data_IF_844997299546
#
_entry.id   IF_844997299546
#
_cell.length_a   1.000
_cell.length_b   1.000
_cell.length_c   1.000
_cell.angle_alpha   90.00
_cell.angle_beta   90.00
_cell.angle_gamma   90.00
#
_symmetry.space_group_name_H-M   'P 1'
#
loop_
_entity.id
_entity.type
_entity.pdbx_description
1 polymer ?
#
# COMPACT_ATOMS: atom_id res chain seq x y z
N UNK A 1 -5.59 -16.63 16.96
CA UNK A 1 -5.40 -15.94 15.60
C UNK A 1 -4.09 -16.76 15.08
N UNK A 2 -4.01 -17.16 13.97
CA UNK A 2 -2.75 -17.35 13.45
C UNK A 2 -2.38 -16.08 13.24
N UNK A 3 -1.04 -16.13 12.94
CA UNK A 3 -0.35 -14.86 11.93
C UNK A 3 0.94 -15.25 11.18
N UNK A 4 0.26 -14.61 10.06
CA UNK A 4 1.72 -14.62 9.37
C UNK A 4 1.92 -13.39 8.63
N UNK A 5 3.29 -13.26 8.54
CA UNK A 5 4.40 -11.97 7.47
C UNK A 5 4.47 -12.62 6.07
N UNK A 6 4.19 -11.59 5.46
CA UNK A 6 4.25 -12.09 3.79
C UNK A 6 5.69 -10.96 3.59
N UNK A 7 6.83 -11.15 3.48
CA UNK A 7 7.78 -10.46 3.20
C UNK A 7 8.36 -11.11 1.32
N UNK A 8 8.69 -9.66 0.88
CA UNK A 8 9.55 -9.93 -0.56
C UNK A 8 10.58 -9.36 -0.12
N UNK A 9 11.76 -9.92 -1.38
CA UNK A 9 13.16 -9.64 -1.28
C UNK A 9 13.59 -9.45 -3.10
N UNK A 10 14.43 -8.51 -3.03
CA UNK A 10 14.92 -8.81 -4.73
C UNK A 10 16.40 -7.22 -4.27
N UNK A 11 17.48 -8.34 -4.40
CA UNK A 11 18.66 -7.14 -4.02
C UNK A 11 18.53 -6.29 -2.53
N UNK A 12 18.33 -7.07 -1.81
CA UNK A 12 18.20 -5.70 -0.65
C UNK A 12 19.24 -6.30 0.38
N UNK A 13 20.25 -6.86 0.18
CA UNK A 13 21.43 -7.68 0.96
C UNK A 13 21.88 -6.17 2.17
N UNK A 14 22.05 -4.70 1.60
CA UNK A 14 22.01 -3.79 2.72
C UNK A 14 21.90 -3.51 3.83
N UNK A 15 20.24 -3.79 3.47
CA UNK A 15 19.61 -3.43 5.05
C UNK A 15 18.57 -4.83 5.16
N UNK A 16 19.08 -5.94 4.76
CA UNK A 16 17.66 -6.87 5.10
C UNK A 16 18.28 -7.54 6.61
N UNK A 17 19.50 -7.43 7.34
CA UNK A 17 19.41 -7.84 7.91
C UNK A 17 19.41 -6.90 9.50
N UNK A 18 19.09 -5.93 9.48
CA UNK A 18 18.29 -4.97 10.21
C UNK A 18 16.68 -5.20 10.39
N UNK A 19 16.21 -5.13 8.98
CA UNK A 19 14.41 -6.06 8.73
C UNK A 19 14.27 -7.30 9.59
N UNK A 20 15.68 -8.39 9.53
CA UNK A 20 15.27 -9.90 9.83
C UNK A 20 15.09 -9.98 11.34
N UNK A 21 16.11 -8.77 12.04
CA UNK A 21 16.40 -8.85 13.60
C UNK A 21 15.05 -8.16 14.10
N UNK A 22 14.47 -7.15 13.57
CA UNK A 22 12.95 -5.93 13.85
C UNK A 22 12.11 -7.67 13.66
N UNK A 23 12.11 -8.78 12.96
CA UNK A 23 10.71 -9.53 12.75
C UNK A 23 11.18 -10.67 13.75
N UNK A 24 12.03 -10.78 13.98
CA UNK A 24 12.94 -12.20 15.22
C UNK A 24 12.35 -11.61 16.24
N UNK A 25 12.72 -10.31 17.02
CA UNK A 25 12.54 -9.98 17.97
C UNK A 25 10.83 -9.32 18.67
N UNK A 26 10.81 -9.31 17.52
CA UNK A 26 8.60 -9.02 17.94
C UNK A 26 8.70 -9.55 19.42
N UNK A 27 7.85 -8.75 20.47
CA UNK A 27 7.32 -8.86 21.52
C UNK A 27 5.87 -10.25 21.32
N UNK A 28 5.39 -10.48 20.53
CA UNK A 28 4.45 -11.40 20.07
C UNK A 28 5.26 -11.59 18.45
N UNK A 29 5.52 -13.22 18.55
CA UNK A 29 6.06 -13.76 17.71
C UNK A 29 5.08 -14.22 16.28
N UNK A 30 4.96 -14.51 15.37
CA UNK A 30 4.42 -14.52 13.77
C UNK A 30 4.39 -16.39 14.13
N UNK A 31 3.46 -17.25 13.69
CA UNK A 31 3.24 -18.10 13.64
C UNK A 31 3.93 -18.62 12.23
N UNK A 32 3.90 -17.79 11.55
CA UNK A 32 5.08 -18.32 10.28
C UNK A 32 5.01 -16.59 9.47
N UNK A 33 6.40 -16.91 8.72
CA UNK A 33 7.06 -15.80 7.71
C UNK A 33 7.48 -16.88 6.49
N UNK A 34 7.12 -16.27 5.78
CA UNK A 34 6.48 -16.39 4.01
C UNK A 34 7.78 -15.64 3.40
N UNK A 35 9.24 -15.61 3.00
CA UNK A 35 10.02 -15.06 2.55
C UNK A 35 9.95 -15.42 1.04
N UNK A 36 9.74 -14.35 -0.04
CA UNK A 36 9.51 -14.65 -1.87
C UNK A 36 10.95 -13.78 -2.09
N UNK A 37 11.82 -14.42 -2.91
CA UNK A 37 12.87 -13.91 -3.38
C UNK A 37 12.67 -13.21 -4.81
N UNK A 38 12.77 -12.30 -5.65
CA UNK A 38 12.30 -12.06 -7.03
C UNK A 38 13.77 -12.15 -7.34
N UNK A 39 14.71 -13.70 -7.65
CA UNK A 39 15.44 -13.63 -8.18
C UNK A 39 16.94 -13.00 -7.84
N UNK A 40 16.72 -12.52 -7.29
CA UNK A 40 18.05 -11.31 -6.04
C UNK A 40 19.66 -12.22 -6.91
N UNK A 41 20.27 -11.48 -7.30
CA UNK A 41 22.00 -11.06 -7.43
C UNK A 41 22.64 -10.92 -7.17
N UNK A 42 22.33 -10.09 -6.06
CA UNK A 42 23.22 -10.22 -4.67
C UNK A 42 23.43 -11.06 -3.62
N UNK A 43 23.61 -11.01 -2.73
CA UNK A 43 24.18 -11.50 -1.70
C UNK A 43 22.79 -12.07 -0.58
N UNK A 44 21.93 -12.03 -1.00
CA UNK A 44 20.62 -11.57 -0.33
C UNK A 44 19.51 -13.19 -0.09
N UNK A 45 20.08 -13.90 -1.28
CA UNK A 45 19.26 -15.18 -0.58
C UNK A 45 20.30 -15.94 0.77
N UNK A 46 21.51 -15.99 0.13
CA UNK A 46 22.66 -16.39 1.37
C UNK A 46 22.46 -15.62 2.74
N UNK A 47 22.37 -14.37 2.67
CA UNK A 47 22.02 -13.98 3.87
C UNK A 47 20.52 -14.24 4.82
N UNK A 48 19.67 -14.48 3.81
CA UNK A 48 18.43 -14.98 4.74
C UNK A 48 18.28 -16.88 4.94
N UNK A 49 19.55 -17.60 3.94
CA UNK A 49 19.59 -18.60 4.25
C UNK A 49 19.98 -18.84 5.77
N UNK A 50 21.70 -18.58 5.72
CA UNK A 50 22.62 -17.82 6.99
C UNK A 50 21.87 -17.72 8.53
N UNK A 51 20.79 -16.29 8.27
CA UNK A 51 20.11 -15.97 8.78
C UNK A 51 19.35 -17.12 9.69
N UNK A 52 18.52 -18.11 8.58
CA UNK A 52 17.46 -18.71 9.71
C UNK A 52 18.37 -19.76 9.65
N UNK A 53 19.19 -20.25 9.53
CA UNK A 53 19.76 -21.39 10.12
C UNK A 53 20.92 -20.92 11.40
N UNK A 54 20.81 -19.71 11.39
CA UNK A 54 21.61 -19.25 12.52
C UNK A 54 20.76 -18.93 13.87
N UNK A 55 19.75 -18.86 13.97
CA UNK A 55 18.50 -18.56 14.76
C UNK A 55 17.53 -19.41 14.61
N UNK A 56 18.06 -21.01 14.12
CA UNK A 56 16.64 -22.01 14.27
C UNK A 56 15.17 -21.49 13.82
N UNK A 57 15.03 -20.44 13.11
CA UNK A 57 13.72 -19.94 12.60
C UNK A 57 13.13 -21.15 11.52
N UNK A 58 12.76 -22.45 11.85
CA UNK A 58 11.71 -23.46 11.16
C UNK A 58 10.43 -23.47 10.77
N UNK A 59 9.94 -21.39 11.38
CA UNK A 59 8.89 -21.48 10.86
C UNK A 59 9.29 -19.89 10.03
N UNK A 60 10.47 -19.75 9.71
CA UNK A 60 10.49 -19.11 8.11
C UNK A 60 10.53 -20.07 6.70
N UNK A 61 9.93 -19.29 6.01
CA UNK A 61 10.40 -20.32 4.41
C UNK A 61 10.60 -19.52 3.46
N UNK A 62 11.66 -19.80 3.21
CA UNK A 62 12.64 -18.97 2.21
C UNK A 62 11.70 -19.64 0.70
N UNK A 63 11.27 -19.06 -0.53
CA UNK A 63 11.16 -19.27 -1.84
C UNK A 63 11.87 -18.29 -3.03
N UNK A 64 12.65 -18.61 -3.31
CA UNK A 64 13.44 -18.14 -4.81
C UNK A 64 12.61 -18.09 -5.85
N UNK A 65 12.38 -17.31 -6.42
CA UNK A 65 11.71 -17.14 -8.08
C UNK A 65 12.96 -17.86 -8.95
N UNK A 66 12.56 -18.30 -10.13
CA UNK A 66 13.48 -19.04 -11.19
C UNK A 66 14.07 -17.51 -11.79
N UNK A 67 13.30 -16.81 -12.07
CA UNK A 67 13.50 -15.01 -12.69
C UNK A 67 12.60 -14.18 -12.05
N UNK A 68 12.87 -13.23 -12.27
CA UNK A 68 12.36 -11.56 -11.48
C UNK A 68 11.19 -11.81 -12.64
N UNK A 69 9.76 -11.88 -11.53
CA UNK A 69 8.18 -11.60 -11.99
C UNK A 69 7.98 -9.92 -11.76
N UNK A 70 8.36 -9.19 -10.68
CA UNK A 70 8.52 -7.51 -10.37
C UNK A 70 7.82 -7.95 -8.82
N UNK A 71 7.72 -6.70 -8.19
CA UNK A 71 7.24 -7.46 -6.87
C UNK A 71 5.74 -6.81 -6.88
N UNK A 72 4.99 -6.63 -7.77
CA UNK A 72 3.75 -6.90 -7.57
C UNK A 72 2.93 -8.49 -7.77
N UNK A 73 3.30 -9.30 -8.84
CA UNK A 73 3.12 -10.26 -8.66
C UNK A 73 4.27 -11.16 -7.22
N UNK A 74 5.24 -11.09 -7.16
CA UNK A 74 6.10 -11.74 -5.73
C UNK A 74 5.18 -11.01 -4.78
N UNK A 75 5.02 -9.97 -4.32
CA UNK A 75 3.83 -9.84 -2.81
C UNK A 75 2.76 -10.97 -2.86
N UNK A 76 1.93 -10.90 -3.97
CA UNK A 76 0.35 -11.86 -4.54
C UNK A 76 1.45 -13.26 -3.73
N UNK A 77 2.19 -13.39 -4.46
CA UNK A 77 2.96 -14.78 -4.38
C UNK A 77 3.20 -15.27 -3.04
N UNK A 78 3.85 -14.00 -2.35
CA UNK A 78 3.95 -14.06 -0.87
C UNK A 78 2.42 -14.14 -0.11
N UNK A 79 1.37 -13.70 -0.48
CA UNK A 79 0.53 -13.41 0.28
C UNK A 79 -0.37 -14.76 -0.39
N UNK A 80 -0.36 -15.51 -1.04
CA UNK A 80 -0.58 -16.86 -1.45
C UNK A 80 -0.02 -17.74 -0.72
N UNK A 81 0.95 -17.80 -0.22
CA UNK A 81 1.52 -18.85 0.61
C UNK A 81 1.25 -18.68 2.06
N UNK A 82 0.91 -17.65 2.64
CA UNK A 82 1.05 -17.40 4.06
C UNK A 82 -1.11 -18.09 4.18
N UNK A 83 -1.02 -18.66 5.35
CA UNK A 83 -1.91 -19.35 5.97
C UNK A 83 -2.94 -18.42 6.96
N UNK A 84 -2.02 -17.48 7.68
CA UNK A 84 -2.58 -17.00 9.02
C UNK A 84 -3.96 -16.58 8.83
N UNK A 85 -4.64 -16.23 10.03
CA UNK A 85 -5.90 -15.49 9.76
C UNK A 85 -5.58 -13.96 9.91
N UNK A 86 -4.57 -13.56 10.08
CA UNK A 86 -3.84 -12.17 9.78
C UNK A 86 -2.69 -12.06 9.25
N UNK A 87 -2.47 -11.86 8.07
CA UNK A 87 -0.97 -10.95 7.13
C UNK A 87 -0.77 -10.03 7.35
N UNK A 88 0.41 -9.46 7.95
CA UNK A 88 1.20 -8.70 7.93
C UNK A 88 2.32 -8.31 6.92
N UNK A 89 2.22 -7.58 5.77
CA UNK A 89 2.93 -7.10 4.64
C UNK A 89 4.33 -6.57 5.40
N UNK A 90 4.88 -6.87 4.86
CA UNK A 90 6.87 -6.80 4.93
C UNK A 90 7.55 -6.34 3.62
N UNK A 91 7.81 -5.11 3.76
CA UNK A 91 9.59 -4.97 2.63
C UNK A 91 10.50 -5.43 3.14
N UNK A 92 11.97 -4.93 2.79
CA UNK A 92 13.09 -6.11 2.92
C UNK A 92 13.68 -5.16 3.77
N UNK A 93 13.52 -3.70 3.69
CA UNK A 93 14.52 -2.68 3.96
C UNK A 93 13.78 -1.71 4.97
N UNK A 94 12.90 -2.01 5.81
CA UNK A 94 12.27 -1.43 7.16
C UNK A 94 12.56 -1.82 8.10
N UNK A 95 12.69 -1.26 9.04
CA UNK A 95 12.42 -1.57 10.57
C UNK A 95 11.42 -1.42 11.41
N UNK A 96 10.80 -2.73 11.89
CA UNK A 96 9.76 -2.77 12.61
C UNK A 96 9.81 -2.87 14.15
N UNK A 97 8.77 -1.74 14.85
CA UNK A 97 8.91 -1.60 16.38
C UNK A 97 8.52 -3.32 17.22
N UNK A 98 9.25 -3.24 17.86
CA UNK A 98 9.64 -4.35 18.40
C UNK A 98 7.74 -4.86 19.32
N UNK A 99 7.23 -4.17 19.02
CA UNK A 99 5.40 -4.40 19.63
C UNK A 99 4.70 -4.13 18.55
N UNK A 100 4.67 -4.30 17.47
CA UNK A 100 3.85 -3.95 16.16
C UNK A 100 3.17 -5.27 16.16
N UNK A 101 3.40 -6.04 16.16
CA UNK A 101 2.45 -7.46 16.03
C UNK A 101 1.61 -7.50 16.74
N UNK A 102 1.96 -7.47 18.29
CA UNK A 102 0.95 -7.72 19.58
C UNK A 102 0.18 -6.54 19.52
N UNK A 103 0.39 -5.46 19.47
CA UNK A 103 -0.52 -4.19 19.30
C UNK A 103 -1.24 -4.22 18.21
N UNK A 104 -1.19 -4.60 16.73
CA UNK A 104 -2.07 -4.63 15.80
C UNK A 104 -2.73 -5.79 15.85
N UNK A 105 -2.46 -6.57 16.75
CA UNK A 105 -3.80 -8.41 17.24
C UNK A 105 -4.55 -8.06 18.14
N UNK A 106 -3.72 -7.25 18.94
CA UNK A 106 -5.12 -6.69 19.84
C UNK A 106 -5.79 -5.58 19.37
N UNK A 107 -5.76 -4.72 18.55
CA UNK A 107 -6.85 -3.67 17.54
C UNK A 107 -7.63 -4.83 16.95
N UNK A 108 -7.13 -6.17 16.48
CA UNK A 108 -8.31 -6.85 15.52
C UNK A 108 -9.09 -7.84 16.41
N UNK A 109 -8.87 -8.20 17.96
CA UNK A 109 -9.61 -8.76 18.80
C UNK A 109 -10.53 -7.74 19.45
N UNK A 110 -10.13 -6.61 19.49
CA UNK A 110 -11.34 -5.78 20.13
C UNK A 110 -11.97 -5.19 19.26
N UNK A 111 -11.79 -5.26 17.84
CA UNK A 111 -12.65 -4.99 16.80
C UNK A 111 -12.72 -6.01 15.70
N UNK A 112 -14.02 -6.83 15.53
CA UNK A 112 -13.97 -7.85 14.37
C UNK A 112 -14.21 -7.20 13.04
N UNK A 113 -14.64 -6.23 12.60
CA UNK A 113 -14.91 -5.33 11.46
C UNK A 113 -13.85 -5.12 11.12
N UNK A 114 -12.82 -4.89 11.70
CA UNK A 114 -11.32 -4.94 11.03
C UNK A 114 -11.09 -5.56 9.82
N UNK A 115 -11.18 -5.54 8.66
CA UNK A 115 -10.23 -6.38 7.54
C UNK A 115 -8.88 -5.74 7.46
N UNK A 116 -8.55 -4.31 6.95
CA UNK A 116 -7.43 -4.00 7.17
C UNK A 116 -6.93 -3.39 8.15
N UNK A 117 -5.77 -2.84 8.70
CA UNK A 117 -5.37 -1.79 10.18
C UNK A 117 -4.31 -1.62 9.33
N UNK A 118 -3.89 -0.37 8.94
CA UNK A 118 -2.63 0.52 8.71
C UNK A 118 -1.90 1.17 9.91
N UNK A 119 -1.17 0.92 10.08
CA UNK A 119 -0.27 1.81 11.39
C UNK A 119 0.51 2.98 10.65
N UNK A 120 0.50 3.98 11.62
CA UNK A 120 1.42 5.24 11.57
C UNK A 120 3.27 4.66 11.35
N UNK A 121 4.11 5.20 10.64
CA UNK A 121 5.21 5.12 10.75
C UNK A 121 6.67 6.56 10.97
N UNK A 122 7.64 6.18 10.78
CA UNK A 122 8.80 7.07 10.70
C UNK A 122 9.08 6.96 9.60
N UNK A 123 9.93 8.34 9.14
CA UNK A 123 10.72 8.07 8.10
C UNK A 123 12.47 8.31 8.76
N UNK A 124 13.24 6.69 7.97
CA UNK A 124 14.62 6.75 8.12
C UNK A 124 15.20 7.51 7.06
N UNK A 125 15.85 8.54 6.88
CA UNK A 125 16.60 9.58 5.94
C UNK A 125 17.91 8.95 6.18
N UNK A 126 18.50 8.90 5.01
CA UNK A 126 19.76 8.56 4.95
C UNK A 126 20.20 9.69 4.13
N UNK A 127 21.10 10.85 4.99
CA UNK A 127 20.82 11.85 4.95
C UNK A 127 21.07 12.83 2.93
N UNK A 128 19.83 13.00 2.85
CA UNK A 128 19.26 14.02 2.27
C UNK A 128 18.45 14.61 3.34
N UNK A 129 18.97 16.08 3.27
CA UNK A 129 17.14 17.09 3.18
C UNK A 129 15.98 17.16 2.98
N UNK A 130 15.79 16.34 2.52
CA UNK A 130 14.29 16.23 2.00
C UNK A 130 13.30 15.86 3.17
N UNK A 131 13.02 17.25 4.07
CA UNK A 131 11.60 16.63 4.77
C UNK A 131 10.81 16.80 3.97
N UNK A 132 10.85 15.57 3.55
CA UNK A 132 8.85 15.01 3.38
C UNK A 132 8.10 15.34 4.24
N UNK A 133 7.45 16.10 3.97
CA UNK A 133 6.56 16.08 5.30
C UNK A 133 5.69 15.13 4.56
N UNK A 134 5.33 14.32 5.91
CA UNK A 134 4.20 13.30 5.70
C UNK A 134 3.42 14.21 6.39
N UNK A 135 2.11 13.86 5.49
CA UNK A 135 0.64 14.11 6.05
C UNK A 135 0.03 13.24 6.99
N UNK A 136 -0.59 13.89 7.81
CA UNK A 136 -0.70 13.22 8.98
C UNK A 136 -0.37 12.07 9.73
N UNK A 137 1.38 12.47 9.87
CA UNK A 137 1.95 11.88 10.45
C UNK A 137 2.19 12.39 12.37
N UNK A 138 1.63 13.45 12.33
CA UNK A 138 1.72 14.25 13.64
C UNK A 138 0.83 13.42 14.73
N UNK A 139 -0.03 12.24 15.25
CA UNK A 139 -0.83 11.64 15.76
C UNK A 139 -0.32 10.32 15.92
N UNK A 140 0.61 10.10 16.89
CA UNK A 140 1.48 9.09 18.01
C UNK A 140 0.53 8.99 19.14
N UNK A 141 -1.16 8.79 18.98
CA UNK A 141 -1.89 8.67 20.04
C UNK A 141 -2.24 7.07 20.24
N UNK A 142 -2.45 6.39 19.91
CA UNK A 142 -2.71 4.95 19.55
C UNK A 142 -4.12 4.72 19.50
N UNK A 143 -4.68 5.23 18.80
CA UNK A 143 -6.24 6.03 18.27
C UNK A 143 -6.30 4.60 17.37
N UNK A 144 -7.59 4.18 17.10
CA UNK A 144 -7.85 3.01 16.19
C UNK A 144 -8.59 3.89 15.31
N UNK A 145 -8.49 4.53 14.21
CA UNK A 145 -9.94 5.60 13.92
C UNK A 145 -10.37 4.77 12.19
N UNK A 146 -11.56 4.50 11.99
CA UNK A 146 -12.13 4.18 10.72
C UNK A 146 -11.96 5.06 9.31
N UNK A 147 -11.74 4.53 8.56
CA UNK A 147 -11.15 5.34 6.82
C UNK A 147 -11.74 4.69 6.11
N UNK A 148 -12.91 5.59 5.75
CA UNK A 148 -14.17 5.32 4.85
C UNK A 148 -13.81 6.26 3.31
N UNK A 149 -14.78 5.81 2.06
CA UNK A 149 -14.83 6.01 1.20
C UNK A 149 -15.53 7.31 1.10
N UNK A 150 -14.22 8.69 0.65
CA UNK A 150 -14.97 10.16 0.43
C UNK A 150 -14.64 10.38 -0.86
N UNK A 151 -15.34 11.49 -1.55
CA UNK A 151 -15.14 11.82 -2.76
C UNK A 151 -13.35 12.07 -3.45
N UNK A 152 -12.19 12.42 -2.70
CA UNK A 152 -11.12 12.24 -2.50
C UNK A 152 -10.12 10.69 -2.83
N UNK A 153 -10.78 9.76 -2.66
CA UNK A 153 -10.22 9.35 -1.93
C UNK A 153 -9.93 7.47 -2.62
N UNK A 154 -9.74 7.25 -3.71
CA UNK A 154 -8.70 6.30 -4.54
C UNK A 154 -7.26 6.22 -3.68
N UNK A 155 -6.64 7.08 -3.38
CA UNK A 155 -5.51 7.11 -2.85
C UNK A 155 -5.19 6.27 -1.67
N UNK A 156 -4.33 5.42 -1.79
CA UNK A 156 -3.41 5.11 -0.24
C UNK A 156 -2.71 6.05 0.17
N UNK A 157 -2.96 5.92 1.32
CA UNK A 157 -2.41 6.76 2.24
C UNK A 157 -1.02 6.71 3.70
N UNK A 158 -0.98 5.39 3.05
CA UNK A 158 0.30 4.68 4.30
C UNK A 158 0.69 3.56 3.16
N UNK A 159 2.02 2.98 3.53
CA UNK A 159 2.72 2.38 2.11
C UNK A 159 2.38 0.97 3.15
N UNK A 160 2.51 -0.09 2.00
CA UNK A 160 2.04 -1.78 2.30
C UNK A 160 2.81 -2.29 3.57
N UNK A 161 3.80 -1.75 3.41
CA UNK A 161 4.69 -2.39 4.92
C UNK A 161 3.91 -1.82 6.02
N UNK A 162 3.22 -1.01 6.40
CA UNK A 162 2.40 -0.28 7.20
C UNK A 162 1.51 -1.23 8.08
N UNK A 163 0.73 -2.21 7.09
CA UNK A 163 -0.60 -3.21 6.87
C UNK A 163 -0.66 -4.73 7.95
N UNK A 164 -1.47 -4.68 8.22
CA UNK A 164 -2.13 -6.00 8.92
C UNK A 164 -3.46 -6.51 8.40
N UNK A 165 -3.39 -7.05 7.64
CA UNK A 165 -4.80 -7.45 6.88
C UNK A 165 -5.59 -9.05 7.31
N UNK A 166 -6.98 -9.48 7.08
CA UNK A 166 -7.24 -10.22 7.49
C UNK A 166 -7.15 -11.44 6.38
N UNK A 167 -7.47 -12.83 6.15
CA UNK A 167 -7.35 -13.61 5.02
C UNK A 167 -8.64 -13.26 3.94
N UNK A 168 -9.75 -12.96 5.21
CA UNK A 168 -10.82 -12.86 3.61
C UNK A 168 -10.42 -11.62 2.75
N UNK A 169 -10.20 -10.66 3.28
CA UNK A 169 -9.30 -9.66 2.34
C UNK A 169 -8.52 -9.71 1.14
N UNK A 170 -7.47 -10.38 1.57
CA UNK A 170 -6.84 -11.54 0.62
C UNK A 170 -7.76 -12.43 -0.37
N UNK A 171 -8.38 -13.32 0.29
CA UNK A 171 -9.11 -13.97 -0.91
C UNK A 171 -9.85 -13.44 -1.48
N UNK A 172 -10.18 -12.01 -1.28
CA UNK A 172 -11.75 -11.27 -1.88
C UNK A 172 -10.33 -10.33 -3.00
N UNK A 173 -8.54 -10.64 -2.53
CA UNK A 173 -8.00 -9.87 -3.97
C UNK A 173 -7.55 -10.71 -4.78
N UNK A 174 -7.23 -11.77 -4.62
CA UNK A 174 -7.21 -12.84 -5.26
C UNK A 174 -8.49 -13.48 -6.15
N UNK A 175 -9.55 -13.35 -5.66
CA UNK A 175 -11.42 -13.66 -6.40
C UNK A 175 -10.75 -12.95 -8.04
N UNK A 176 -10.26 -11.81 -7.77
CA UNK A 176 -10.25 -10.65 -8.69
C UNK A 176 -9.10 -10.03 -9.69
N UNK A 177 -8.03 -11.08 -9.03
CA UNK A 177 -6.83 -11.20 -10.54
C UNK A 177 -6.73 -9.50 -11.34
N UNK A 178 -5.91 -9.31 -10.35
CA UNK A 178 -5.81 -7.59 -10.66
C UNK A 178 -3.72 -7.32 -11.63
N UNK A 179 -3.40 -7.95 -12.09
CA UNK A 179 -1.64 -7.76 -12.15
C UNK A 179 -1.48 -6.39 -12.26
N UNK A 180 -2.54 -5.67 -12.96
CA UNK A 180 -1.52 -4.10 -13.25
C UNK A 180 -1.80 -3.21 -12.27
N UNK A 181 -2.38 -3.48 -11.18
CA UNK A 181 -2.30 -2.51 -9.88
C UNK A 181 -1.45 -3.17 -8.26
N UNK A 182 -0.46 -2.24 -7.84
CA UNK A 182 -0.37 -2.57 -6.39
C UNK A 182 -0.83 -3.71 -5.44
N UNK A 183 -0.31 -4.94 -5.03
CA UNK A 183 -1.41 -5.44 -3.64
C UNK A 183 -1.77 -4.57 -3.03
N UNK A 184 -1.08 -3.41 -2.36
CA UNK A 184 -1.21 -2.98 -1.31
C UNK A 184 -2.16 -2.00 -1.71
N UNK A 185 -2.31 -1.36 -2.74
CA UNK A 185 -3.36 0.20 -3.76
C UNK A 185 -4.24 -1.23 -3.69
N UNK A 186 -5.24 -2.06 -3.64
CA UNK A 186 -6.01 -2.73 -4.27
C UNK A 186 -6.18 -3.35 -2.73
N UNK A 187 -5.30 -3.76 -1.47
CA UNK A 187 -6.45 -4.53 -0.66
C UNK A 187 -6.71 -2.84 0.24
N UNK A 188 -5.97 -1.58 0.19
CA UNK A 188 -6.53 -0.88 0.83
C UNK A 188 -7.96 -0.50 0.40
N UNK A 189 -8.05 -0.38 -0.92
CA UNK A 189 -9.41 0.18 -1.82
C UNK A 189 -10.54 -0.99 -1.49
N UNK A 190 -9.80 -1.60 -1.73
CA UNK A 190 -10.99 -3.06 -0.71
C UNK A 190 -11.84 -2.86 0.71
N UNK A 191 -10.46 -2.70 1.25
CA UNK A 191 -11.42 -2.33 2.73
C UNK A 191 -11.73 -0.77 2.92
N UNK A 192 -11.81 0.00 1.98
CA UNK A 192 -12.09 1.32 2.10
C UNK A 192 -13.55 1.11 2.01
N UNK A 193 -13.80 0.60 0.41
CA UNK A 193 -15.33 0.62 0.30
C UNK A 193 -16.19 -0.43 0.87
N UNK A 194 -15.73 -1.39 1.76
CA UNK A 194 -16.38 -2.36 2.18
C UNK A 194 -16.87 -1.35 3.60
N UNK A 195 -15.71 -0.43 4.43
CA UNK A 195 -16.00 0.43 5.73
C UNK A 195 -15.31 -0.58 6.86
N UNK A 196 -14.40 -1.32 6.49
CA UNK A 196 -13.40 -2.01 7.23
C UNK A 196 -11.79 -1.76 6.94
N UNK A 197 -11.36 -0.35 6.63
CA UNK A 197 -10.40 -0.07 6.57
C UNK A 197 -9.92 1.30 7.89
N UNK A 198 -9.18 0.70 8.97
CA UNK A 198 -8.98 1.26 9.88
C UNK A 198 -6.93 1.87 9.61
N UNK A 199 -7.32 3.44 10.48
CA UNK A 199 -5.59 3.47 10.73
C UNK A 199 -5.83 3.31 12.31
N UNK A 200 -4.26 2.69 12.39
CA UNK A 200 -4.00 3.22 14.24
C UNK A 200 -2.85 4.08 14.14
N UNK A 201 -2.86 4.89 14.83
CA UNK A 201 -2.40 6.50 14.93
C UNK A 201 -1.54 6.22 16.06
N UNK A 202 -0.33 4.91 15.58
CA UNK A 202 0.85 4.93 16.47
C UNK A 202 2.10 4.56 15.17
N UNK A 203 2.99 4.97 15.37
CA UNK A 203 3.65 4.62 14.60
C UNK A 203 5.09 3.26 14.96
N UNK A 204 4.57 2.52 14.49
CA UNK A 204 5.13 0.63 14.43
C UNK A 204 6.19 0.78 13.10
N UNK A 205 6.66 1.71 12.59
CA UNK A 205 7.83 1.23 11.79
C UNK A 205 8.23 2.48 11.01
N UNK A 206 9.87 2.02 11.03
CA UNK A 206 10.66 2.95 10.65
C UNK A 206 10.73 2.89 9.12
N UNK A 207 10.13 3.55 8.85
CA UNK A 207 10.36 3.44 7.23
C UNK A 207 11.49 3.95 6.28
N UNK A 208 12.36 2.97 5.81
CA UNK A 208 13.56 3.63 5.00
C UNK A 208 13.64 4.51 3.92
N UNK A 209 14.06 5.09 3.51
CA UNK A 209 14.12 5.51 1.87
C UNK A 209 15.35 5.48 1.47
N UNK A 210 15.71 5.13 0.55
CA UNK A 210 16.90 5.16 -0.32
C UNK A 210 16.53 5.44 -1.93
N UNK A 211 17.65 5.64 -2.74
CA UNK A 211 17.69 5.83 -4.22
C UNK A 211 16.96 5.11 -5.11
N UNK A 212 16.68 3.70 -5.05
CA UNK A 212 16.52 2.16 -5.46
C UNK A 212 15.28 1.92 -5.02
N UNK A 213 14.47 2.69 -4.10
CA UNK A 213 13.20 2.45 -3.48
C UNK A 213 12.18 2.29 -4.42
N UNK A 214 11.10 1.70 -4.52
CA UNK A 214 10.29 1.35 -5.44
C UNK A 214 9.21 2.70 -5.42
N UNK A 215 9.05 3.50 -4.49
CA UNK A 215 8.75 4.80 -4.13
C UNK A 215 9.39 5.85 -4.01
N UNK A 216 10.68 5.18 -4.73
CA UNK A 216 11.09 7.24 -5.26
C UNK A 216 10.76 8.03 -6.03
N UNK A 217 10.99 9.27 -5.93
CA UNK A 217 10.20 10.50 -6.29
C UNK A 217 10.44 10.21 -8.19
N UNK A 218 9.50 10.05 -8.87
CA UNK A 218 10.31 9.89 -10.15
C UNK A 218 9.82 11.34 -11.13
N UNK A 219 10.72 11.38 -11.63
CA UNK A 219 11.09 12.85 -12.32
C UNK A 219 9.53 14.23 -12.56
N UNK A 220 10.11 14.84 -13.15
CA UNK A 220 9.56 15.67 -13.92
C UNK A 220 7.94 16.17 -14.00
N UNK A 221 6.62 16.70 -13.55
CA UNK A 221 5.51 16.72 -14.10
C UNK A 221 5.31 17.45 -15.40
N UNK A 222 4.66 16.14 -16.22
CA UNK A 222 4.24 16.44 -17.82
C UNK A 222 2.92 16.08 -18.08
N UNK A 223 2.25 16.63 -19.14
CA UNK A 223 1.03 16.20 -19.12
C UNK A 223 0.37 15.00 -19.90
N UNK A 224 1.37 14.22 -20.19
CA UNK A 224 1.38 12.52 -20.48
C UNK A 224 1.20 11.82 -19.33
N UNK A 225 2.68 11.95 -18.50
CA UNK A 225 2.36 11.83 -16.99
C UNK A 225 1.29 11.90 -15.81
N UNK A 226 0.89 12.76 -15.99
CA UNK A 226 -0.51 13.46 -15.42
C UNK A 226 -1.79 12.63 -15.79
N UNK A 227 -1.72 12.37 -17.32
CA UNK A 227 -2.80 11.60 -17.93
C UNK A 227 -2.68 9.97 -17.45
N UNK A 228 -1.64 9.59 -17.03
CA UNK A 228 -1.20 7.80 -16.84
C UNK A 228 -1.94 7.87 -15.41
N UNK A 229 -1.56 8.90 -14.67
CA UNK A 229 -2.05 9.11 -13.06
C UNK A 229 -3.44 9.22 -13.13
N UNK A 230 -3.87 9.78 -13.58
CA UNK A 230 -5.49 9.71 -13.73
C UNK A 230 -6.42 8.94 -14.48
N UNK A 231 -5.46 8.36 -15.36
CA UNK A 231 -6.12 6.96 -15.81
C UNK A 231 -6.24 5.79 -14.97
N UNK A 232 -4.94 5.51 -14.65
CA UNK A 232 -4.76 4.81 -13.23
C UNK A 232 -5.87 4.87 -12.71
N UNK A 233 -6.14 6.24 -11.65
CA UNK A 233 -7.13 6.38 -10.81
C UNK A 233 -8.84 6.16 -11.11
N UNK A 234 -8.77 6.70 -12.63
CA UNK A 234 -10.26 6.10 -12.98
C UNK A 234 -10.19 4.18 -13.42
N UNK A 235 -9.40 3.96 -13.79
CA UNK A 235 -9.13 2.61 -13.97
C UNK A 235 -9.40 1.47 -12.88
N UNK A 236 -8.62 2.05 -11.55
CA UNK A 236 -8.84 1.69 -10.05
C UNK A 236 -10.83 2.17 -9.64
N UNK A 237 -11.32 3.03 -10.21
CA UNK A 237 -12.60 3.47 -9.41
C UNK A 237 -13.40 2.78 -10.34
N UNK A 238 -13.61 2.31 -11.35
CA UNK A 238 -14.20 1.37 -12.52
C UNK A 238 -14.09 -0.03 -12.04
N UNK A 239 -13.05 -0.79 -11.47
CA UNK A 239 -12.54 -1.88 -10.68
C UNK A 239 -13.23 -2.39 -9.19
N UNK A 240 -13.40 -0.88 -8.50
CA UNK A 240 -14.14 -0.56 -7.36
C UNK A 240 -15.28 -1.14 -7.48
N UNK A 241 -16.11 -0.29 -8.37
CA UNK A 241 -17.46 -0.20 -8.84
C UNK A 241 -17.92 -1.71 -9.83
N UNK A 242 -17.24 -2.36 -10.30
CA UNK A 242 -17.62 -3.82 -10.80
C UNK A 242 -17.36 -4.82 -9.26
N UNK A 243 -16.65 -4.29 -9.06
CA UNK A 243 -16.38 -5.41 -7.19
C UNK A 243 -17.43 -4.97 -6.61
N UNK A 244 -17.83 -3.65 -5.98
CA UNK A 244 -19.08 -3.61 -5.47
C UNK A 244 -20.54 -3.75 -5.58
N UNK A 245 -20.84 -4.02 -7.16
CA UNK A 245 -22.18 -4.90 -7.51
C UNK A 245 -21.72 -6.06 -7.33
N UNK A 246 -20.85 -6.66 -7.30
CA UNK A 246 -20.67 -8.12 -7.41
C UNK A 246 -20.57 -8.22 -6.28
N UNK A 247 -19.87 -7.74 -5.28
CA UNK A 247 -20.23 -8.41 -3.96
C UNK A 247 -21.43 -7.49 -2.82
N UNK A 248 -22.36 -7.02 -4.05
CA UNK A 248 -23.63 -6.05 -3.50
C UNK A 248 -23.68 -5.58 -2.47
N UNK A 249 -22.57 -4.60 -2.66
CA UNK A 249 -22.45 -3.62 -1.40
C UNK A 249 -23.93 -2.43 -1.29
N UNK A 250 -23.63 -1.23 -0.53
CA UNK A 250 -24.56 -0.69 -0.13
C UNK A 250 -24.36 0.30 -1.49
N UNK A 251 -25.51 0.49 -1.66
CA UNK A 251 -26.23 1.46 -3.26
C UNK A 251 -25.34 2.78 -3.20
N UNK A 252 -24.96 3.19 -1.44
CA UNK A 252 -25.11 4.48 -1.51
C UNK A 252 -22.89 4.50 -1.60
N UNK A 253 -22.94 3.32 -1.85
CA UNK A 253 -20.91 3.26 -2.15
C UNK A 253 -20.99 3.36 -3.70
N UNK A 254 -21.99 2.05 -4.37
CA UNK A 254 -22.02 2.15 -5.40
C UNK A 254 -21.81 3.85 -6.44
N UNK A 255 -22.91 4.67 -5.88
CA UNK A 255 -23.25 5.34 -6.51
C UNK A 255 -22.33 6.53 -6.31
N UNK A 256 -21.46 6.48 -5.24
CA UNK A 256 -20.17 7.38 -5.26
C UNK A 256 -18.99 6.75 -6.01
N UNK A 257 -18.84 5.76 -6.02
CA UNK A 257 -17.86 5.10 -7.30
C UNK A 257 -18.48 5.55 -8.45
N UNK A 258 -19.61 5.50 -8.80
CA UNK A 258 -20.08 5.83 -10.32
C UNK A 258 -19.85 7.12 -10.48
N UNK A 259 -20.28 8.07 -9.66
CA UNK A 259 -19.88 9.75 -9.68
C UNK A 259 -18.37 9.67 -10.06
N UNK A 260 -17.52 8.82 -8.91
CA UNK A 260 -15.97 9.58 -9.28
C UNK A 260 -15.46 8.66 -10.65
N UNK A 261 -15.90 7.77 -10.51
CA UNK A 261 -15.45 7.02 -12.07
C UNK A 261 -15.84 8.09 -13.01
N UNK A 262 -17.08 8.43 -13.43
CA UNK A 262 -17.20 9.85 -14.05
C UNK A 262 -16.70 11.11 -14.14
N UNK A 263 -16.20 11.18 -13.00
CA UNK A 263 -15.47 12.94 -13.04
C UNK A 263 -14.09 12.29 -13.00
N UNK A 264 -13.86 11.06 -13.15
CA UNK A 264 -12.39 10.26 -13.35
C UNK A 264 -11.61 10.80 -14.98
N UNK A 265 -13.44 9.75 -15.67
CA UNK A 265 -13.13 9.91 -16.69
C UNK A 265 -13.13 11.13 -17.39
N UNK A 266 -13.89 12.16 -17.31
CA UNK A 266 -13.87 13.36 -17.63
C UNK A 266 -12.29 14.26 -17.83
N UNK A 267 -12.02 13.86 -16.62
CA UNK A 267 -11.05 14.57 -15.99
C UNK A 267 -9.86 14.38 -17.03
N UNK A 268 -9.45 12.99 -17.35
CA UNK A 268 -8.44 12.27 -17.95
C UNK A 268 -8.60 12.70 -19.45
N UNK A 269 -9.55 13.01 -20.08
CA UNK A 269 -10.39 13.35 -21.68
C UNK A 269 -9.61 14.67 -21.49
N UNK A 270 -10.11 15.86 -20.54
CA UNK A 270 -9.94 17.18 -20.43
C UNK A 270 -8.06 17.38 -20.38
N UNK A 271 -7.60 16.36 -19.84
CA UNK A 271 -5.86 16.03 -19.47
C UNK A 271 -5.06 16.11 -20.87
N UNK A 272 -5.89 14.76 -21.67
CA UNK A 272 -5.43 14.41 -23.02
C UNK A 272 -5.57 15.28 -23.86
N UNK A 273 -6.87 15.43 -24.30
CA UNK A 273 -6.94 16.66 -25.60
C UNK A 273 -7.41 17.88 -25.63
N UNK A 274 -7.94 18.14 -24.02
CA UNK A 274 -8.21 19.67 -23.69
C UNK A 274 -7.69 20.55 -23.76
N UNK A 275 -8.49 21.57 -23.62
CA UNK A 275 -7.61 23.29 -23.20
C UNK A 275 -7.31 23.35 -21.77
N UNK A 276 -6.52 24.41 -21.50
CA UNK A 276 -6.34 24.86 -20.29
C UNK A 276 -7.47 25.79 -19.59
N UNK A 277 -8.52 26.09 -20.08
CA UNK A 277 -10.04 26.88 -20.13
C UNK A 277 -10.98 25.54 -19.33
N UNK A 278 -10.92 24.81 -20.42
CA UNK A 278 -12.20 23.64 -19.53
C UNK A 278 -11.12 22.61 -18.96
N UNK A 279 -9.95 22.71 -18.48
CA UNK A 279 -9.98 22.07 -17.04
C UNK A 279 -10.23 23.38 -15.66
N UNK A 280 -9.85 24.41 -16.06
CA UNK A 280 -10.35 25.64 -14.65
C UNK A 280 -11.65 25.55 -14.38
N UNK A 281 -12.80 25.45 -15.78
CA UNK A 281 -14.04 25.29 -15.73
C UNK A 281 -14.47 23.89 -14.95
N UNK A 282 -13.67 22.94 -15.48
CA UNK A 282 -14.17 21.68 -14.60
C UNK A 282 -13.61 21.79 -13.37
N UNK A 283 -12.37 22.21 -12.55
CA UNK A 283 -12.18 22.45 -11.59
C UNK A 283 -12.87 22.81 -10.75
N UNK A 284 -13.83 24.01 -10.71
CA UNK A 284 -14.94 24.80 -9.95
C UNK A 284 -16.08 24.13 -9.91
N UNK A 285 -16.36 23.01 -10.63
CA UNK A 285 -17.52 22.28 -10.48
C UNK A 285 -16.75 21.08 -9.86
N UNK A 286 -16.05 20.61 -9.81
CA UNK A 286 -15.31 19.04 -9.27
C UNK A 286 -14.46 18.99 -8.16
N UNK A 287 -14.09 20.73 -7.77
CA UNK A 287 -13.00 20.43 -6.61
C UNK A 287 -12.90 19.69 -5.59
N UNK A 288 -14.26 18.82 -5.15
CA UNK A 288 -14.55 17.92 -3.80
C UNK A 288 -14.06 16.65 -4.27
N UNK A 289 -13.71 16.48 -5.77
CA UNK A 289 -12.84 14.80 -5.91
C UNK A 289 -11.37 14.99 -6.19
N UNK A 290 -10.97 15.85 -6.25
CA UNK A 290 -8.95 16.25 -5.88
C UNK A 290 -8.87 15.92 -4.52
N UNK A 291 -7.84 14.95 -4.61
CA UNK A 291 -7.48 14.37 -3.19
C UNK A 291 -6.66 15.12 -2.38
N UNK A 292 -5.86 16.05 -3.01
CA UNK A 292 -5.31 17.54 -2.73
C UNK A 292 -4.86 18.70 -3.35
N UNK A 293 -4.73 19.94 -2.49
CA UNK A 293 -4.75 21.24 -3.33
C UNK A 293 -3.53 20.99 -4.56
N UNK A 294 -2.60 20.17 -4.14
CA UNK A 294 -1.30 20.22 -5.25
C UNK A 294 -1.25 19.66 -6.37
N UNK A 295 -2.95 18.41 -6.11
CA UNK A 295 -3.39 17.95 -7.38
C UNK A 295 -4.26 19.13 -8.51
N UNK A 296 -4.87 19.71 -8.01
CA UNK A 296 -5.56 20.88 -8.66
C UNK A 296 -4.68 21.82 -9.53
N UNK A 297 -3.43 22.05 -8.66
CA UNK A 297 -2.55 23.20 -9.10
C UNK A 297 -1.77 22.19 -10.27
N UNK A 298 -1.46 21.35 -10.15
CA UNK A 298 -0.64 20.57 -10.84
C UNK A 298 -1.26 20.34 -12.15
N UNK A 299 -2.69 20.21 -12.56
CA UNK A 299 -3.53 20.05 -13.59
C UNK A 299 -3.44 21.16 -14.43
N UNK A 300 -3.10 22.29 -13.93
CA UNK A 300 -3.17 23.69 -14.37
C UNK A 300 -1.82 24.02 -14.70
N UNK A 301 -0.45 23.27 -14.03
CA UNK A 301 0.51 23.67 -14.34
C UNK A 301 0.67 22.94 -15.81
N UNK A 302 0.38 22.05 -16.03
CA UNK A 302 0.63 20.73 -17.29
C UNK A 302 -0.17 21.39 -18.60
N UNK A 303 -1.13 22.33 -18.75
CA UNK A 303 -1.33 23.22 -19.86
C UNK A 303 -0.18 24.34 -19.92
N UNK A 304 0.08 25.04 -18.80
CA UNK A 304 0.95 25.59 -18.80
C UNK A 304 2.87 25.70 -19.55
N UNK A 305 3.32 24.68 -19.14
CA UNK A 305 4.59 23.82 -19.55
C UNK A 305 4.68 23.42 -21.18
N UNK A 306 5.22 24.21 -21.55
CA UNK A 306 5.55 23.83 -23.26
C UNK A 306 6.31 22.79 -23.32
#
# INVERSE_FOLDING_TARGET
MRISIAMTTYNGADYLLEQLESLRTQSLMADEVIIVDDCSTDNTVDLLNMYIQKYHLDNWVLIKNSSNIGWRKNFRKALQKTTGDVVFLCDQDDIWNKDKISLMVKEFHKSPSIELLASNYEILDFGRNDKVKIRDVELDNGAVVPFSLKNKSISVMRPGCTFAVKRELIVLLEKYDIDRFGHDNILWNLAMVRGTLYLYLKRLIHFRRHETSASAPKQSLNRERRVVEVDTSYQIAVFLLDVARKEHLDIKIISQLENMAMVLERRREILKDGTLMQIVHFQLKYYAYYPTFRNLISDILVFLKK
#
